data_IF_178523238429
#
_entry.id   IF_178523238429
#
_cell.length_a   1.000
_cell.length_b   1.000
_cell.length_c   1.000
_cell.angle_alpha   90.00
_cell.angle_beta   90.00
_cell.angle_gamma   90.00
#
_symmetry.space_group_name_H-M   'P 1'
#
loop_
_entity.id
_entity.type
_entity.pdbx_description
1 polymer ?
#
# COMPACT_ATOMS: atom_id res chain seq x y z
N UNK A 1 8.49 2.53 -7.17
CA UNK A 1 7.36 2.40 -6.24
C UNK A 1 8.17 2.08 -4.51
N UNK A 2 8.79 0.62 -4.99
CA UNK A 2 9.76 0.13 -3.83
C UNK A 2 10.72 1.43 -3.62
N UNK A 3 11.63 2.02 -4.18
CA UNK A 3 12.32 3.04 -4.12
C UNK A 3 12.03 3.76 -2.95
N UNK A 4 10.43 4.68 -3.10
CA UNK A 4 9.97 5.38 -2.61
C UNK A 4 9.50 5.10 -1.07
N UNK A 5 9.46 3.67 -0.75
CA UNK A 5 9.02 2.66 0.49
C UNK A 5 10.84 3.13 0.93
N UNK A 6 11.93 2.53 0.48
CA UNK A 6 13.48 2.37 1.00
C UNK A 6 13.55 3.74 1.26
N UNK A 7 13.31 4.85 0.73
CA UNK A 7 13.81 6.55 0.85
C UNK A 7 12.19 6.65 1.77
N UNK A 8 11.80 6.57 2.23
CA UNK A 8 10.49 7.17 3.32
C UNK A 8 9.78 8.44 2.72
N UNK A 9 9.98 8.35 1.07
CA UNK A 9 9.49 9.00 0.36
C UNK A 9 7.55 8.81 -0.08
N UNK A 10 6.94 8.36 1.10
CA UNK A 10 5.29 7.73 1.25
C UNK A 10 4.60 8.85 2.19
N UNK A 11 3.47 9.09 1.93
CA UNK A 11 2.47 9.46 2.90
C UNK A 11 1.31 8.36 3.46
N UNK A 12 1.04 8.61 4.06
CA UNK A 12 -0.20 7.28 5.04
C UNK A 12 -1.42 8.67 4.91
N UNK A 13 -2.17 8.31 4.29
CA UNK A 13 -3.98 8.79 4.58
C UNK A 13 -4.49 8.53 5.88
N UNK A 14 -5.47 9.21 6.30
CA UNK A 14 -5.63 8.91 7.46
C UNK A 14 -6.53 7.61 7.71
N UNK A 15 -7.40 7.23 6.01
CA UNK A 15 -8.16 6.10 6.20
C UNK A 15 -7.34 5.02 6.10
N UNK A 16 -6.02 4.87 5.54
CA UNK A 16 -5.08 3.99 5.63
C UNK A 16 -4.62 3.60 6.86
N UNK A 17 -4.38 4.76 7.90
CA UNK A 17 -3.86 4.84 9.11
C UNK A 17 -4.49 3.61 9.87
N UNK A 18 -6.16 4.23 9.64
CA UNK A 18 -7.03 3.80 10.66
C UNK A 18 -7.38 2.33 9.93
N UNK A 19 -7.27 1.94 8.84
CA UNK A 19 -7.03 0.27 8.35
C UNK A 19 -6.16 -0.59 8.75
N UNK A 20 -4.83 -0.13 9.01
CA UNK A 20 -3.78 -0.21 9.86
C UNK A 20 -3.72 -0.69 11.04
N UNK A 21 -4.28 0.32 11.69
CA UNK A 21 -4.77 0.38 13.06
C UNK A 21 -5.91 -0.93 13.46
N UNK A 22 -7.08 -1.13 12.17
CA UNK A 22 -7.84 -1.69 12.74
C UNK A 22 -7.41 -3.26 12.46
N UNK A 23 -6.43 -3.55 11.68
CA UNK A 23 -5.96 -4.68 11.23
C UNK A 23 -4.73 -5.33 12.29
N UNK A 24 -4.71 -4.53 13.00
CA UNK A 24 -3.47 -4.71 13.71
C UNK A 24 -2.11 -5.10 13.37
N UNK A 25 -2.16 -4.46 12.42
CA UNK A 25 -0.82 -3.73 11.26
C UNK A 25 0.34 -2.79 12.14
N UNK A 26 1.31 -2.65 11.37
CA UNK A 26 2.22 -1.75 11.73
C UNK A 26 2.91 -0.89 10.19
N UNK A 27 2.84 -0.12 10.11
CA UNK A 27 3.67 0.92 8.82
C UNK A 27 5.09 0.00 8.55
N UNK A 28 5.33 -0.77 9.08
CA UNK A 28 6.61 -2.04 8.47
C UNK A 28 5.99 -2.73 7.91
N UNK A 29 4.65 -3.34 8.30
CA UNK A 29 3.94 -4.50 7.64
C UNK A 29 3.42 -3.82 5.68
N UNK A 30 3.42 -2.77 6.74
CA UNK A 30 2.57 -2.15 4.69
C UNK A 30 4.29 -2.08 4.05
N UNK A 31 5.14 -1.35 4.66
CA UNK A 31 6.44 -1.67 3.63
C UNK A 31 7.04 -2.87 3.00
N UNK A 32 6.79 -3.95 3.91
CA UNK A 32 7.71 -4.59 3.97
C UNK A 32 6.98 -4.92 2.76
N UNK A 33 5.46 -5.63 2.74
CA UNK A 33 4.37 -5.63 1.60
C UNK A 33 4.69 -5.21 0.47
N UNK A 34 5.02 -4.45 0.47
CA UNK A 34 5.31 -3.38 -1.19
C UNK A 34 6.86 -3.87 -0.87
N UNK A 35 7.75 -3.78 -0.28
CA UNK A 35 9.09 -4.42 -0.87
C UNK A 35 9.45 -5.28 -1.85
N UNK A 36 8.36 -6.71 -0.82
CA UNK A 36 8.32 -8.05 -1.30
C UNK A 36 7.40 -8.51 -2.30
N UNK A 37 6.19 -8.00 -2.05
CA UNK A 37 5.32 -7.76 -2.73
C UNK A 37 5.18 -7.71 -4.07
N UNK A 38 3.88 -7.75 -5.23
CA UNK A 38 4.11 -8.04 -6.48
C UNK A 38 2.86 -6.93 -6.98
N UNK A 39 2.52 -6.10 -8.01
CA UNK A 39 1.83 -5.41 -8.44
C UNK A 39 0.86 -6.38 -9.50
N UNK A 40 -0.61 -6.89 -8.58
CA UNK A 40 -1.51 -7.49 -9.02
C UNK A 40 -2.19 -6.98 -9.83
N UNK A 41 -2.71 -5.22 -9.71
CA UNK A 41 -3.70 -4.48 -10.93
C UNK A 41 -3.22 -3.89 -10.72
N UNK A 42 -3.55 -2.49 -12.02
CA UNK A 42 -3.65 -1.32 -11.85
C UNK A 42 -4.63 -1.08 -12.66
N UNK A 43 -5.30 0.22 -11.76
CA UNK A 43 -6.28 0.94 -11.81
C UNK A 43 -6.43 2.73 -12.24
N UNK A 44 -7.15 2.77 -13.54
CA UNK A 44 -6.60 4.29 -13.69
C UNK A 44 -8.44 4.90 -13.43
N UNK A 45 -8.17 6.26 -12.97
CA UNK A 45 -8.93 6.39 -12.07
C UNK A 45 -9.37 7.43 -13.85
N UNK A 46 -10.48 7.21 -14.19
CA UNK A 46 -10.98 7.52 -15.47
C UNK A 46 -11.44 9.53 -15.10
N UNK A 47 -11.66 9.79 -14.02
CA UNK A 47 -11.82 11.20 -13.65
C UNK A 47 -10.49 12.69 -14.11
N UNK A 48 -9.31 11.35 -12.98
CA UNK A 48 -8.59 12.52 -12.72
C UNK A 48 -7.38 11.94 -13.93
N UNK A 49 -7.04 10.73 -14.20
CA UNK A 49 -6.32 10.20 -15.27
C UNK A 49 -5.24 9.47 -14.10
N UNK A 50 -4.94 9.38 -12.94
CA UNK A 50 -4.16 9.03 -12.53
C UNK A 50 -4.24 7.30 -11.56
N UNK A 51 -3.17 6.64 -11.67
CA UNK A 51 -3.34 5.26 -11.76
C UNK A 51 -2.80 5.32 -10.34
N UNK A 52 -3.63 4.04 -9.68
CA UNK A 52 -3.61 3.38 -8.61
C UNK A 52 -3.00 2.27 -8.66
N UNK A 53 -2.61 1.59 -7.85
CA UNK A 53 -1.66 0.28 -8.06
C UNK A 53 -2.15 -0.67 -6.92
N UNK A 54 -2.50 -1.88 -7.20
CA UNK A 54 -2.93 -2.74 -5.99
C UNK A 54 -1.63 -3.63 -6.04
N UNK A 55 -1.35 -3.29 -4.43
CA UNK A 55 -0.04 -4.99 -4.46
C UNK A 55 -0.56 -5.73 -3.48
N UNK A 56 0.27 -7.07 -3.57
CA UNK A 56 -0.18 -8.47 -3.05
C UNK A 56 0.65 -8.78 -2.60
N UNK A 57 1.23 -8.41 -1.20
CA UNK A 57 2.44 -9.00 -0.12
C UNK A 57 2.23 -10.02 0.67
N UNK A 58 3.12 -9.65 1.85
CA UNK A 58 3.11 -10.19 3.36
C UNK A 58 3.29 -9.04 4.25
N UNK A 59 2.71 -8.96 5.23
CA UNK A 59 3.24 -8.70 6.16
C UNK A 59 4.64 -9.13 6.91
N UNK A 60 5.00 -8.38 8.15
CA UNK A 60 6.01 -9.62 8.40
C UNK A 60 6.15 -10.65 9.66
N UNK A 61 5.04 -11.07 9.84
CA UNK A 61 4.63 -12.18 10.32
C UNK A 61 4.19 -13.39 8.89
N UNK A 62 4.55 -12.81 7.77
CA UNK A 62 3.87 -13.77 6.85
C UNK A 62 2.49 -13.79 6.47
N UNK A 63 1.47 -13.40 6.96
CA UNK A 63 0.72 -13.12 6.60
C UNK A 63 0.37 -12.25 5.25
N UNK A 64 -1.04 -12.26 4.42
CA UNK A 64 -0.91 -12.06 3.35
C UNK A 64 -2.41 -10.62 3.37
N UNK A 65 -0.84 -9.48 2.80
CA UNK A 65 -2.25 -8.80 2.92
C UNK A 65 -1.88 -7.71 1.51
N UNK A 66 -2.91 -6.73 1.24
CA UNK A 66 -3.18 -5.78 0.15
C UNK A 66 -2.99 -4.57 0.35
N UNK A 67 -2.16 -3.83 -0.47
CA UNK A 67 -1.44 -2.38 -0.29
C UNK A 67 -2.42 -1.79 -1.65
N UNK A 68 -2.85 -0.86 -1.23
CA UNK A 68 -3.34 0.44 -2.24
C UNK A 68 -3.04 1.62 -2.65
N UNK A 69 -2.18 1.73 -3.44
CA UNK A 69 -1.76 3.18 -3.57
C UNK A 69 -1.44 4.06 -4.67
N UNK A 70 -1.16 5.13 -4.85
CA UNK A 70 -0.36 5.84 -6.05
C UNK A 70 0.39 6.74 -5.89
N UNK A 71 0.98 6.97 -6.82
CA UNK A 71 2.04 8.37 -7.05
C UNK A 71 1.48 9.72 -7.42
N UNK A 72 1.96 10.66 -6.20
CA UNK A 72 1.36 11.83 -6.39
C UNK A 72 2.70 12.73 -7.88
N UNK A 73 2.05 13.47 -7.86
CA UNK A 73 2.70 14.64 -8.92
C UNK A 73 3.90 14.82 -7.98
N UNK A 74 4.05 14.60 -7.09
CA UNK A 74 5.96 15.40 -6.12
C UNK A 74 6.54 14.15 -6.03
N UNK A 75 6.29 13.29 -6.67
CA UNK A 75 7.34 11.80 -6.80
C UNK A 75 6.87 10.85 -5.46
N UNK A 76 5.63 11.01 -4.45
CA UNK A 76 5.80 10.48 -3.26
C UNK A 76 4.75 9.69 -3.69
N UNK A 77 5.09 8.47 -2.76
CA UNK A 77 3.70 7.26 -3.37
C UNK A 77 2.80 7.44 -2.08
N UNK A 78 1.57 7.43 -2.09
CA UNK A 78 0.56 7.69 -1.26
C UNK A 78 -0.66 6.12 -1.19
N UNK A 79 -0.15 5.63 0.26
CA UNK A 79 -1.24 4.97 0.71
C UNK A 79 -2.84 5.07 0.81
N UNK A 80 -3.64 4.65 0.04
CA UNK A 80 -5.14 5.26 -0.08
C UNK A 80 -5.60 4.44 0.99
N UNK A 81 -5.70 2.86 1.03
CA UNK A 81 -6.10 1.85 2.24
C UNK A 81 -5.40 0.81 2.05
N UNK A 82 -5.14 0.12 3.13
CA UNK A 82 -4.16 -1.01 3.36
C UNK A 82 -5.49 -2.35 3.95
N UNK A 83 -5.32 -3.62 3.62
CA UNK A 83 -6.03 -4.52 4.33
C UNK A 83 -5.93 -6.04 4.24
N UNK A 84 -5.68 -6.70 5.64
CA UNK A 84 -5.27 -7.97 5.52
C UNK A 84 -6.23 -8.76 4.72
N UNK A 85 -5.93 -9.77 3.91
CA UNK A 85 -6.23 -11.02 3.76
C UNK A 85 -6.47 -11.94 4.39
N UNK A 86 -7.63 -12.14 4.91
CA UNK A 86 -7.79 -13.49 6.33
C UNK A 86 -8.29 -14.47 5.30
N UNK A 87 -7.42 -15.60 5.35
CA UNK A 87 -7.81 -17.11 5.11
C UNK A 87 -9.42 -17.34 5.27
N UNK A 88 -10.11 -17.22 5.20
CA UNK A 88 -11.45 -17.60 5.92
C UNK A 88 -11.23 -19.30 6.04
#
# INVERSE_FOLDING_TARGET
MRELVRTSEYIVTVHAAEEIEADELTIFDVEHAVLTGEIIERQKDEQTGQWKYVIEGVDLGGEPLRVVGRISRAAKLVFITVFGLEQG
#
